data_IF_776117486711
#
_entry.id   IF_776117486711
#
_cell.length_a   1.000
_cell.length_b   1.000
_cell.length_c   1.000
_cell.angle_alpha   90.00
_cell.angle_beta   90.00
_cell.angle_gamma   90.00
#
_symmetry.space_group_name_H-M   'P 1'
#
loop_
_entity.id
_entity.type
_entity.pdbx_description
1 polymer ?
#
# COMPACT_ATOMS: atom_id res chain seq x y z
N UNK A 1 -16.07 28.82 -34.46
CA UNK A 1 -15.44 27.87 -32.97
C UNK A 1 -15.26 29.40 -32.24
N UNK A 2 -14.17 30.19 -32.44
CA UNK A 2 -13.14 30.89 -31.49
C UNK A 2 -14.16 32.04 -30.66
N UNK A 3 -15.76 32.19 -31.65
CA UNK A 3 -16.50 33.52 -31.18
C UNK A 3 -17.60 32.15 -30.10
N UNK A 4 -18.02 31.54 -30.52
CA UNK A 4 -18.81 30.44 -29.49
C UNK A 4 -18.24 30.38 -28.30
N UNK A 5 -17.20 30.11 -28.20
CA UNK A 5 -15.82 29.85 -27.33
C UNK A 5 -16.12 30.73 -26.28
N UNK A 6 -15.92 32.09 -26.70
CA UNK A 6 -15.91 33.27 -25.72
C UNK A 6 -17.57 34.02 -25.44
N UNK A 7 -18.42 33.32 -26.07
CA UNK A 7 -20.08 33.60 -25.84
C UNK A 7 -19.86 32.42 -24.61
N UNK A 8 -19.86 31.40 -24.87
CA UNK A 8 -19.85 30.30 -23.53
C UNK A 8 -18.94 30.61 -22.24
N UNK A 9 -17.67 31.01 -22.58
CA UNK A 9 -16.97 31.41 -21.10
C UNK A 9 -17.68 32.85 -20.87
N UNK A 10 -18.13 33.91 -21.37
CA UNK A 10 -19.08 34.82 -20.79
C UNK A 10 -20.01 34.42 -20.09
N UNK A 11 -20.75 33.70 -20.53
CA UNK A 11 -22.68 32.80 -19.82
C UNK A 11 -21.90 31.62 -18.76
N UNK A 12 -20.99 31.11 -18.81
CA UNK A 12 -20.17 30.58 -17.39
C UNK A 12 -19.72 31.57 -16.53
N UNK A 13 -19.32 33.23 -16.38
CA UNK A 13 -18.94 34.11 -16.08
C UNK A 13 -20.31 34.71 -15.30
N UNK A 14 -21.25 35.00 -16.07
CA UNK A 14 -22.66 35.50 -15.73
C UNK A 14 -23.17 34.62 -15.00
N UNK A 15 -23.43 33.33 -14.82
CA UNK A 15 -23.85 32.43 -14.50
C UNK A 15 -23.60 32.16 -12.72
N UNK A 16 -22.18 32.39 -12.91
CA UNK A 16 -21.30 32.34 -11.48
C UNK A 16 -21.91 33.51 -10.57
N UNK A 17 -21.81 34.48 -10.95
CA UNK A 17 -22.60 35.91 -10.51
C UNK A 17 -24.09 36.07 -9.73
N UNK A 18 -24.46 34.80 -10.33
CA UNK A 18 -26.06 34.41 -10.07
C UNK A 18 -26.00 33.47 -9.17
N UNK A 19 -25.31 32.98 -8.39
CA UNK A 19 -25.28 32.11 -7.12
C UNK A 19 -25.84 33.11 -5.93
N UNK A 20 -27.23 32.98 -5.51
CA UNK A 20 -27.06 33.60 -4.19
C UNK A 20 -26.73 33.47 -3.25
N UNK A 21 -25.84 34.75 -3.12
CA UNK A 21 -24.92 34.62 -1.56
C UNK A 21 -25.68 34.51 -0.69
N UNK A 22 -26.04 33.20 0.19
CA UNK A 22 -26.71 33.60 1.03
C UNK A 22 -25.83 33.67 2.14
N UNK A 23 -25.72 34.61 2.64
CA UNK A 23 -24.44 34.73 3.31
C UNK A 23 -24.41 35.13 4.71
N UNK A 24 -25.69 34.97 5.26
CA UNK A 24 -26.33 34.91 6.52
C UNK A 24 -27.13 34.18 7.19
N UNK A 25 -26.75 32.61 6.59
CA UNK A 25 -27.50 31.57 7.42
C UNK A 25 -26.26 31.27 8.75
N UNK A 26 -26.31 31.72 10.49
CA UNK A 26 -25.68 31.91 11.27
C UNK A 26 -25.64 29.86 11.19
N UNK A 27 -24.37 30.05 10.69
CA UNK A 27 -23.96 28.86 10.61
C UNK A 27 -23.92 27.54 12.47
N UNK A 28 -24.10 26.94 12.56
CA UNK A 28 -24.84 25.97 13.54
C UNK A 28 -23.40 25.74 13.92
N UNK A 29 -22.55 25.42 14.98
CA UNK A 29 -21.18 25.07 15.24
C UNK A 29 -21.51 23.79 16.04
N UNK A 30 -21.30 22.61 15.22
CA UNK A 30 -21.71 21.37 15.99
C UNK A 30 -20.34 21.25 16.78
N UNK A 31 -20.81 20.39 18.06
CA UNK A 31 -19.18 19.62 18.97
C UNK A 31 -18.36 21.29 19.40
N UNK A 32 -18.54 22.27 19.75
CA UNK A 32 -17.65 23.50 20.06
C UNK A 32 -16.69 23.10 20.97
N UNK A 33 -16.75 22.22 21.86
CA UNK A 33 -16.08 21.89 23.13
C UNK A 33 -15.18 20.61 22.51
N UNK A 34 -15.47 20.11 21.50
CA UNK A 34 -14.34 18.29 20.76
C UNK A 34 -13.10 19.16 20.66
N UNK A 35 -12.26 20.22 20.09
CA UNK A 35 -11.50 20.37 19.98
C UNK A 35 -10.60 21.14 21.52
N UNK A 36 -11.56 21.15 22.23
CA UNK A 36 -11.00 21.15 23.64
C UNK A 36 -10.63 20.20 24.54
N UNK A 37 -11.51 18.94 24.25
CA UNK A 37 -10.69 17.70 25.11
C UNK A 37 -9.67 17.43 25.29
N UNK A 38 -9.12 16.91 26.11
CA UNK A 38 -8.10 16.41 26.03
C UNK A 38 -7.78 14.99 25.02
N UNK A 39 -8.55 14.05 25.35
CA UNK A 39 -8.46 12.61 24.39
C UNK A 39 -9.81 12.41 23.50
N UNK A 40 -9.62 12.03 22.18
CA UNK A 40 -10.71 11.52 21.68
C UNK A 40 -10.73 9.65 21.19
N UNK A 41 -11.59 9.40 21.08
CA UNK A 41 -11.49 7.83 20.75
C UNK A 41 -12.35 7.26 19.43
N UNK A 42 -12.02 6.65 18.63
CA UNK A 42 -13.06 6.39 17.39
C UNK A 42 -12.22 4.90 17.03
N UNK A 43 -12.75 4.52 16.16
CA UNK A 43 -12.59 3.24 14.46
C UNK A 43 -12.63 4.18 13.72
N UNK A 44 -11.73 2.90 12.42
CA UNK A 44 -10.70 3.60 11.61
C UNK A 44 -11.46 2.74 10.22
N UNK A 45 -12.07 2.95 9.48
CA UNK A 45 -12.30 2.08 8.26
C UNK A 45 -11.20 2.42 7.20
N UNK A 46 -11.04 1.64 6.10
CA UNK A 46 -10.18 2.37 4.72
C UNK A 46 -10.11 1.52 4.05
N UNK A 47 -9.81 1.91 3.01
CA UNK A 47 -9.58 0.65 1.80
C UNK A 47 -7.99 1.14 1.26
N UNK A 48 -7.53 0.32 1.15
CA UNK A 48 -5.79 0.45 1.11
C UNK A 48 -5.04 0.04 -0.56
N UNK A 49 -4.58 -0.12 -0.65
CA UNK A 49 -3.88 -0.71 -2.20
C UNK A 49 -2.74 -1.25 -1.71
N UNK A 50 -2.02 -1.70 -1.75
CA UNK A 50 -0.57 -2.28 -1.66
C UNK A 50 0.12 -2.92 -2.62
N UNK A 51 1.76 -2.92 -2.79
CA UNK A 51 2.51 -2.52 -3.76
C UNK A 51 3.89 -3.21 -3.07
N UNK A 52 4.68 -3.94 -3.56
CA UNK A 52 6.28 -4.00 -3.15
C UNK A 52 6.67 -2.59 -3.97
N UNK A 53 8.44 -1.90 -3.43
CA UNK A 53 9.03 -1.61 -3.84
C UNK A 53 10.06 -1.96 -4.22
N UNK A 54 11.09 -2.80 -5.83
CA UNK A 54 11.46 -3.44 -6.13
C UNK A 54 12.52 -2.94 -6.58
N UNK A 55 14.20 -3.09 -5.86
CA UNK A 55 15.16 -2.71 -6.36
C UNK A 55 15.66 -4.29 -6.73
N UNK A 56 15.91 -4.21 -7.98
CA UNK A 56 16.87 -5.28 -8.40
C UNK A 56 18.69 -4.95 -8.37
N UNK A 57 18.81 -6.38 -8.23
CA UNK A 57 20.76 -6.53 -8.50
C UNK A 57 20.92 -5.76 -9.97
N UNK A 58 22.12 -5.24 -10.37
CA UNK A 58 22.83 -4.98 -11.00
C UNK A 58 23.49 -6.15 -11.95
N UNK A 59 22.37 -5.96 -13.59
CA UNK A 59 22.78 -7.26 -14.58
C UNK A 59 22.19 -8.52 -13.93
N UNK A 60 21.27 -8.19 -13.09
CA UNK A 60 20.75 -9.54 -12.69
C UNK A 60 19.71 -10.32 -13.95
N UNK A 61 19.68 -9.44 -15.07
CA UNK A 61 19.24 -10.55 -16.64
C UNK A 61 20.07 -11.53 -17.03
N UNK A 62 21.69 -11.38 -16.92
CA UNK A 62 23.11 -12.04 -16.65
C UNK A 62 23.16 -13.23 -15.67
N UNK A 63 22.61 -13.56 -14.86
CA UNK A 63 22.50 -14.66 -13.74
C UNK A 63 22.04 -15.31 -14.26
N UNK A 64 22.29 -15.90 -15.15
CA UNK A 64 21.67 -17.30 -15.98
C UNK A 64 21.87 -18.52 -14.76
N UNK A 65 21.09 -19.61 -14.48
CA UNK A 65 20.68 -20.55 -14.18
C UNK A 65 20.79 -22.13 -14.71
N UNK A 66 21.63 -23.04 -14.43
CA UNK A 66 21.06 -24.11 -14.58
C UNK A 66 19.44 -24.53 -14.72
N UNK A 67 18.87 -25.39 -16.17
CA UNK A 67 17.52 -25.90 -15.55
C UNK A 67 17.24 -26.79 -14.16
N UNK A 68 18.70 -27.75 -14.04
CA UNK A 68 18.46 -28.68 -13.19
C UNK A 68 18.75 -27.87 -11.74
N UNK A 69 18.56 -26.82 -11.61
CA UNK A 69 18.68 -26.29 -10.17
C UNK A 69 17.49 -25.53 -9.94
N UNK A 70 16.21 -25.54 -10.26
CA UNK A 70 15.06 -25.17 -10.47
C UNK A 70 14.08 -26.73 -9.98
N UNK A 71 13.38 -26.31 -8.54
CA UNK A 71 12.60 -27.39 -8.31
C UNK A 71 11.50 -28.13 -9.46
N UNK A 72 11.61 -29.34 -9.42
CA UNK A 72 10.38 -29.98 -10.91
C UNK A 72 9.06 -29.50 -10.66
N UNK A 73 8.27 -29.10 -9.20
CA UNK A 73 7.24 -29.21 -9.36
C UNK A 73 7.12 -27.78 -9.78
N UNK A 74 7.66 -26.48 -9.58
CA UNK A 74 7.11 -25.68 -9.83
C UNK A 74 7.53 -25.02 -11.29
N UNK A 75 7.83 -26.55 -12.31
CA UNK A 75 8.45 -26.04 -13.62
C UNK A 75 7.71 -25.20 -14.46
N UNK A 76 7.91 -24.04 -14.79
CA UNK A 76 7.21 -22.71 -15.03
C UNK A 76 6.51 -23.00 -16.30
N UNK A 77 6.51 -23.99 -17.08
CA UNK A 77 5.92 -24.25 -18.48
C UNK A 77 5.75 -25.53 -18.81
N UNK A 78 4.72 -26.02 -19.49
CA UNK A 78 4.35 -27.07 -20.50
C UNK A 78 4.43 -27.03 -21.09
N UNK A 79 5.40 -26.14 -21.91
CA UNK A 79 5.76 -26.38 -23.24
C UNK A 79 7.32 -27.57 -23.42
N UNK A 80 8.00 -27.12 -22.20
CA UNK A 80 9.02 -27.95 -21.62
C UNK A 80 9.23 -28.71 -20.63
N UNK A 81 10.17 -30.25 -20.89
CA UNK A 81 10.10 -30.61 -19.68
C UNK A 81 11.56 -29.83 -19.14
N UNK A 82 12.05 -29.81 -18.02
CA UNK A 82 13.32 -29.46 -17.71
C UNK A 82 14.75 -30.40 -17.76
N UNK A 83 14.19 -31.30 -18.69
CA UNK A 83 15.38 -31.91 -19.00
C UNK A 83 15.55 -31.28 -20.42
N UNK A 84 14.32 -31.05 -21.19
CA UNK A 84 14.24 -29.85 -22.79
C UNK A 84 15.06 -28.58 -22.47
N UNK A 85 15.56 -28.08 -21.35
CA UNK A 85 15.70 -26.73 -20.87
C UNK A 85 17.33 -26.99 -20.49
N UNK A 86 18.03 -26.06 -21.47
CA UNK A 86 19.25 -25.73 -20.83
C UNK A 86 19.55 -24.56 -19.85
N UNK A 87 18.43 -23.15 -20.08
CA UNK A 87 19.37 -22.36 -18.82
C UNK A 87 17.89 -21.71 -18.43
N UNK A 88 17.52 -21.02 -17.49
CA UNK A 88 16.02 -19.82 -17.18
C UNK A 88 17.01 -18.96 -16.47
N UNK A 89 16.60 -17.72 -16.93
CA UNK A 89 16.86 -16.41 -16.05
C UNK A 89 15.65 -15.24 -16.17
N UNK A 90 15.43 -14.61 -15.16
CA UNK A 90 14.66 -13.41 -14.81
C UNK A 90 15.16 -12.61 -16.14
N UNK A 91 14.59 -12.06 -16.45
CA UNK A 91 14.33 -10.96 -17.73
C UNK A 91 13.44 -9.53 -17.12
N UNK A 92 12.48 -9.68 -16.03
CA UNK A 92 11.75 -8.57 -15.38
C UNK A 92 11.02 -9.18 -14.58
N UNK A 93 10.95 -8.37 -13.41
CA UNK A 93 9.89 -8.15 -12.17
C UNK A 93 9.06 -7.22 -12.18
N UNK A 94 7.88 -7.19 -12.13
CA UNK A 94 6.73 -6.44 -11.96
C UNK A 94 6.39 -6.10 -10.90
N UNK A 95 5.56 -4.92 -10.30
CA UNK A 95 4.77 -4.99 -8.96
C UNK A 95 3.51 -5.06 -9.51
N UNK A 96 2.52 -5.17 -8.70
CA UNK A 96 0.95 -5.02 -8.63
C UNK A 96 0.74 -4.20 -8.09
N UNK A 97 -0.41 -3.56 -7.96
CA UNK A 97 -0.85 -3.15 -6.76
C UNK A 97 -2.14 -4.04 -6.40
N UNK A 98 -2.36 -4.40 -5.18
CA UNK A 98 -3.46 -5.33 -4.85
C UNK A 98 -4.53 -4.48 -3.71
N UNK A 99 -5.72 -4.41 -4.37
CA UNK A 99 -6.86 -4.09 -2.87
C UNK A 99 -6.69 -4.57 -1.77
N UNK A 100 -6.82 -3.43 -0.82
CA UNK A 100 -7.03 -4.54 0.57
C UNK A 100 -7.90 -3.87 1.46
N UNK A 101 -8.47 -4.00 3.12
CA UNK A 101 -8.71 -2.93 3.55
C UNK A 101 -8.00 -2.70 5.07
N UNK A 102 -8.53 -1.84 5.69
CA UNK A 102 -7.84 -1.99 6.96
C UNK A 102 -8.90 -1.41 8.04
N UNK A 103 -8.88 -1.73 9.34
CA UNK A 103 -9.76 -1.48 10.43
C UNK A 103 -9.00 -0.99 11.46
N UNK A 104 -9.53 -0.06 12.21
CA UNK A 104 -8.35 0.07 13.56
C UNK A 104 -9.32 0.92 14.44
N UNK A 105 -8.28 0.92 15.73
CA UNK A 105 -9.27 2.24 16.85
C UNK A 105 -8.19 3.51 16.78
N UNK A 106 -8.92 4.16 17.08
CA UNK A 106 -8.59 5.96 17.05
C UNK A 106 -8.67 6.03 18.48
N UNK A 107 -7.09 6.34 19.28
CA UNK A 107 -6.83 7.26 20.24
C UNK A 107 -5.95 7.82 20.09
N UNK A 108 -6.60 9.19 20.31
CA UNK A 108 -5.68 10.82 20.25
C UNK A 108 -5.86 11.21 21.49
N UNK A 109 -4.57 12.13 21.23
CA UNK A 109 -4.50 12.69 22.52
C UNK A 109 -3.97 14.27 22.05
N UNK A 110 -4.34 15.49 22.85
CA UNK A 110 -4.12 16.78 22.23
C UNK A 110 -3.13 17.31 23.25
N UNK A 111 -2.01 17.92 21.98
CA UNK A 111 -0.52 17.87 22.59
C UNK A 111 -0.78 19.67 22.63
N UNK A 112 -1.80 20.61 21.70
CA UNK A 112 -1.52 21.87 21.94
C UNK A 112 -2.62 22.88 21.35
N UNK A 113 -2.38 23.94 20.29
CA UNK A 113 -4.01 24.23 20.20
C UNK A 113 -4.49 23.40 18.80
N UNK A 114 -3.24 23.11 18.19
CA UNK A 114 -2.88 22.68 16.49
C UNK A 114 -2.74 21.31 16.02
N UNK A 115 -2.23 20.76 17.53
CA UNK A 115 -1.08 19.31 17.35
C UNK A 115 -1.92 18.10 18.08
N UNK A 116 -2.30 17.39 17.37
CA UNK A 116 -2.48 15.95 18.32
C UNK A 116 -1.53 14.89 18.22
N UNK A 117 -1.36 14.07 18.88
CA UNK A 117 -0.64 12.73 19.14
C UNK A 117 -1.88 12.26 18.54
N UNK A 118 -1.81 11.20 17.77
CA UNK A 118 -2.93 9.86 17.22
C UNK A 118 -1.88 8.48 17.37
N UNK A 119 -2.57 7.70 18.01
CA UNK A 119 -2.10 6.11 17.98
C UNK A 119 -3.12 5.48 17.34
N UNK A 120 -2.66 4.66 16.19
CA UNK A 120 -4.45 3.95 15.72
C UNK A 120 -3.85 2.52 15.82
N UNK A 121 -4.14 1.69 16.51
CA UNK A 121 -3.89 -0.06 16.25
C UNK A 121 -4.78 -0.22 15.17
N UNK A 122 -4.63 -0.90 14.34
CA UNK A 122 -5.44 -1.44 13.63
C UNK A 122 -4.61 -3.05 12.94
N UNK A 123 -5.55 -3.62 12.02
CA UNK A 123 -5.72 -4.61 11.13
C UNK A 123 -6.06 -4.06 10.03
N UNK A 124 -4.43 -4.28 8.86
CA UNK A 124 -4.69 -4.53 6.94
C UNK A 124 -4.52 -6.16 6.69
N UNK A 125 -5.54 -6.07 6.00
CA UNK A 125 -5.66 -7.15 5.01
C UNK A 125 -5.56 -6.92 3.20
N UNK A 126 -4.49 -7.40 3.19
CA UNK A 126 -3.81 -7.15 1.41
C UNK A 126 -3.50 -8.55 0.85
N UNK A 127 -2.97 -8.13 -0.08
CA UNK A 127 -2.56 -8.94 -0.64
C UNK A 127 -0.97 -8.23 -1.67
N UNK A 128 0.11 -9.06 -1.85
CA UNK A 128 0.96 -8.15 -2.96
C UNK A 128 1.33 -8.81 -4.04
N UNK A 129 1.50 -8.80 -4.76
CA UNK A 129 1.75 -9.25 -6.31
C UNK A 129 3.12 -9.09 -6.76
N UNK A 130 4.02 -9.84 -7.56
CA UNK A 130 4.86 -9.81 -8.00
C UNK A 130 4.82 -10.68 -9.89
N UNK A 131 4.79 -10.05 -10.39
CA UNK A 131 4.62 -10.56 -11.68
C UNK A 131 6.52 -10.69 -12.49
N UNK A 132 7.07 -12.32 -12.23
CA UNK A 132 8.01 -12.24 -12.90
C UNK A 132 7.81 -12.83 -14.22
N UNK A 133 8.97 -12.11 -15.43
CA UNK A 133 8.86 -12.76 -16.64
C UNK A 133 10.14 -13.68 -16.90
N UNK A 134 10.05 -14.79 -16.95
CA UNK A 134 11.09 -15.80 -17.42
C UNK A 134 11.51 -15.82 -18.61
N UNK A 135 13.04 -16.37 -19.05
CA UNK A 135 13.10 -16.56 -19.95
C UNK A 135 13.96 -17.87 -20.11
N UNK A 136 13.23 -18.67 -21.05
CA UNK A 136 14.02 -20.45 -21.40
C UNK A 136 14.90 -20.20 -22.44
N UNK A 137 15.90 -21.11 -22.42
CA UNK A 137 16.58 -21.52 -23.50
C UNK A 137 16.51 -22.89 -23.39
N UNK A 138 15.87 -23.32 -24.69
CA UNK A 138 16.05 -24.69 -24.53
C UNK A 138 17.50 -25.53 -25.24
N UNK A 139 17.75 -26.61 -25.44
CA UNK A 139 18.84 -27.36 -25.36
C UNK A 139 19.14 -27.26 -27.08
N UNK A 140 17.63 -27.16 -27.71
CA UNK A 140 17.47 -27.06 -29.32
C UNK A 140 17.77 -25.60 -29.69
N UNK A 141 18.47 -24.58 -28.99
CA UNK A 141 18.53 -23.37 -28.90
C UNK A 141 16.86 -22.65 -29.39
N UNK A 142 15.72 -22.81 -29.14
CA UNK A 142 14.47 -21.86 -29.08
C UNK A 142 14.47 -21.17 -27.25
N UNK A 143 14.51 -19.78 -27.76
CA UNK A 143 13.97 -19.40 -26.27
C UNK A 143 12.70 -18.73 -26.68
N UNK A 144 12.15 -19.27 -25.31
CA UNK A 144 10.58 -19.00 -24.76
C UNK A 144 10.24 -17.86 -23.72
N UNK A 145 9.27 -16.97 -23.90
CA UNK A 145 9.42 -16.07 -22.37
C UNK A 145 8.34 -16.45 -22.30
N UNK A 146 8.19 -16.78 -20.79
CA UNK A 146 6.90 -17.20 -19.78
C UNK A 146 6.56 -15.70 -18.68
N UNK A 147 5.35 -15.79 -18.51
CA UNK A 147 5.41 -14.80 -17.01
C UNK A 147 4.08 -15.90 -16.10
N UNK A 148 4.96 -15.43 -14.81
CA UNK A 148 4.03 -15.82 -14.18
C UNK A 148 3.70 -14.81 -12.64
N UNK A 149 2.89 -15.30 -11.76
CA UNK A 149 2.31 -14.06 -10.70
C UNK A 149 2.43 -14.87 -9.82
N UNK A 150 3.43 -14.59 -8.68
CA UNK A 150 3.66 -14.09 -7.47
C UNK A 150 2.33 -13.34 -6.23
N UNK A 151 1.72 -14.08 -6.13
CA UNK A 151 0.86 -13.87 -5.03
C UNK A 151 0.85 -14.09 -3.62
N UNK A 152 1.17 -12.71 -2.54
CA UNK A 152 1.68 -13.29 -1.06
C UNK A 152 0.32 -12.67 -0.40
N UNK A 153 -0.60 -13.00 0.19
CA UNK A 153 -1.41 -12.93 1.15
C UNK A 153 -1.04 -12.07 2.05
N UNK A 154 -1.33 -11.11 2.93
CA UNK A 154 -0.79 -10.31 3.81
C UNK A 154 -2.08 -10.00 5.24
N UNK A 155 -1.62 -10.08 6.31
CA UNK A 155 -2.04 -9.54 7.45
C UNK A 155 -1.25 -8.92 8.14
N UNK A 156 -1.08 -7.59 8.06
CA UNK A 156 -0.43 -6.58 9.09
C UNK A 156 -1.01 -6.26 10.25
N UNK A 157 -0.63 -6.28 11.75
CA UNK A 157 -1.04 -5.73 12.93
C UNK A 157 0.22 -4.65 12.71
N UNK A 158 -0.77 -3.44 13.11
CA UNK A 158 -0.41 -2.02 12.85
C UNK A 158 -0.03 -1.27 13.77
N UNK A 159 0.86 -0.14 14.58
CA UNK A 159 0.81 0.59 15.17
C UNK A 159 1.34 1.59 14.94
N UNK A 160 0.61 2.36 14.34
CA UNK A 160 1.13 3.93 13.76
C UNK A 160 0.68 4.58 14.70
N UNK A 161 1.81 5.67 14.74
CA UNK A 161 2.11 6.80 15.69
C UNK A 161 2.20 7.86 15.10
N UNK A 162 1.18 9.11 14.82
CA UNK A 162 1.15 10.19 13.78
C UNK A 162 1.27 11.14 15.14
N UNK A 163 1.57 12.64 14.28
CA UNK A 163 1.53 13.70 14.60
C UNK A 163 0.66 14.51 13.47
N UNK A 164 -0.67 14.99 14.12
CA UNK A 164 -1.38 15.78 13.39
C UNK A 164 -1.65 17.03 13.85
N UNK A 165 -1.25 17.87 12.89
CA UNK A 165 -1.59 19.20 12.65
C UNK A 165 -2.69 19.93 11.69
N UNK A 166 -3.96 20.00 12.62
CA UNK A 166 -4.69 20.87 12.20
C UNK A 166 -5.19 21.66 11.89
N UNK A 167 -5.89 22.81 10.80
CA UNK A 167 -6.22 24.12 10.35
C UNK A 167 -6.84 24.58 11.62
N UNK A 168 -7.63 25.75 11.61
CA UNK A 168 -8.65 26.43 12.55
C UNK A 168 -9.25 26.02 11.24
N UNK A 169 -10.53 25.42 12.38
CA UNK A 169 -11.93 24.71 11.99
C UNK A 169 -13.02 26.36 11.08
N UNK A 170 -13.43 25.92 10.14
CA UNK A 170 -14.24 26.64 9.40
C UNK A 170 -15.51 26.23 9.28
N UNK A 171 -16.34 26.64 9.94
CA UNK A 171 -17.77 26.28 10.31
C UNK A 171 -17.66 25.08 10.67
N UNK A 172 -18.11 23.79 9.84
CA UNK A 172 -18.21 22.36 10.71
C UNK A 172 -17.38 21.51 9.75
N UNK A 173 -16.20 22.19 9.28
CA UNK A 173 -15.18 21.23 8.49
C UNK A 173 -13.95 21.80 9.13
N UNK A 174 -12.65 21.26 9.18
CA UNK A 174 -11.19 21.37 9.51
C UNK A 174 -10.30 20.71 8.42
N UNK A 175 -9.27 21.48 8.00
CA UNK A 175 -8.60 20.52 7.40
C UNK A 175 -7.03 20.02 8.26
N UNK A 176 -6.47 18.93 8.00
CA UNK A 176 -5.02 19.01 8.26
C UNK A 176 -4.25 18.03 7.69
N UNK A 177 -3.06 18.02 8.06
CA UNK A 177 -1.86 17.03 7.42
C UNK A 177 -1.36 16.11 8.92
N UNK A 178 -0.85 14.65 8.55
CA UNK A 178 -0.43 14.48 9.90
C UNK A 178 1.03 13.46 9.24
N UNK A 179 1.78 13.24 10.38
CA UNK A 179 2.87 12.53 9.39
C UNK A 179 3.51 11.69 10.72
N UNK A 180 4.21 10.85 10.01
CA UNK A 180 4.44 9.66 11.69
C UNK A 180 5.38 8.47 11.50
N UNK A 181 5.49 7.40 12.20
CA UNK A 181 5.80 5.99 11.93
C UNK A 181 4.71 5.23 12.21
N UNK A 182 5.14 3.96 11.51
CA UNK A 182 4.13 2.51 11.68
C UNK A 182 5.22 1.54 11.63
N UNK A 183 5.56 0.95 12.99
CA UNK A 183 5.78 0.13 13.13
C UNK A 183 4.58 -1.31 12.40
N UNK A 184 5.28 -2.56 11.99
CA UNK A 184 4.16 -3.53 11.31
C UNK A 184 4.46 -5.18 11.64
N UNK A 185 3.61 -5.82 11.80
CA UNK A 185 4.29 -7.13 12.02
C UNK A 185 3.03 -7.88 11.21
N UNK A 186 3.54 -8.77 9.92
CA UNK A 186 2.95 -9.88 9.23
C UNK A 186 2.76 -10.80 9.82
N UNK A 187 1.71 -11.19 10.05
CA UNK A 187 1.23 -12.43 10.70
C UNK A 187 1.11 -13.45 9.53
N UNK A 188 0.78 -13.35 8.35
CA UNK A 188 1.05 -13.98 7.50
C UNK A 188 2.23 -14.76 6.57
N UNK A 189 3.59 -13.79 6.58
CA UNK A 189 4.86 -13.85 6.40
C UNK A 189 5.24 -15.58 6.74
N UNK A 190 4.61 -16.27 7.97
CA UNK A 190 5.21 -17.49 8.15
C UNK A 190 4.28 -18.36 7.82
N UNK A 191 3.50 -17.89 7.25
CA UNK A 191 3.19 -19.73 6.28
C UNK A 191 3.95 -20.05 5.10
N UNK A 192 5.30 -20.79 5.02
CA UNK A 192 6.04 -21.58 5.00
C UNK A 192 5.01 -22.51 3.75
N UNK A 193 4.83 -22.37 2.65
CA UNK A 193 4.23 -22.54 1.80
C UNK A 193 5.30 -23.99 1.62
N UNK A 194 5.92 -25.39 2.69
CA UNK A 194 6.71 -26.17 2.31
C UNK A 194 6.02 -27.15 1.50
N UNK A 195 6.03 -27.36 0.48
CA UNK A 195 5.55 -28.23 -0.48
C UNK A 195 6.41 -29.67 -0.26
N UNK A 196 6.70 -30.81 0.16
CA UNK A 196 6.88 -32.07 0.67
C UNK A 196 7.39 -33.17 -0.97
N UNK A 197 8.26 -32.72 -1.76
CA UNK A 197 8.23 -33.66 -2.49
C UNK A 197 9.68 -34.41 -2.54
N UNK A 198 9.06 -35.34 -2.97
CA UNK A 198 10.02 -36.58 -3.24
C UNK A 198 10.99 -36.84 -2.38
N UNK A 199 10.84 -36.41 -0.27
CA UNK A 199 11.48 -35.79 0.49
C UNK A 199 12.03 -34.97 0.63
N UNK A 200 12.01 -34.22 -0.36
CA UNK A 200 12.97 -32.84 0.14
C UNK A 200 11.70 -31.52 0.25
N UNK A 201 12.28 -30.57 1.71
CA UNK A 201 11.07 -29.56 1.46
C UNK A 201 11.76 -28.55 0.60
N UNK A 202 10.59 -28.05 -0.16
CA UNK A 202 11.05 -26.75 -0.96
C UNK A 202 9.23 -25.34 -0.84
N UNK A 203 10.72 -24.84 -0.25
CA UNK A 203 9.75 -23.54 -0.32
C UNK A 203 9.46 -22.60 -1.52
N UNK A 204 8.50 -22.75 -1.44
CA UNK A 204 7.64 -21.92 -3.02
C UNK A 204 7.45 -20.79 -3.10
N UNK A 205 7.29 -19.98 -2.09
CA UNK A 205 6.93 -18.75 -2.08
C UNK A 205 8.82 -17.62 -1.82
N UNK A 206 8.47 -16.29 -1.67
CA UNK A 206 9.14 -15.39 -1.46
C UNK A 206 8.89 -15.11 -0.17
N UNK A 207 9.94 -15.22 1.06
CA UNK A 207 9.94 -15.23 2.38
C UNK A 207 10.26 -14.42 2.67
N UNK A 208 9.09 -13.26 3.10
CA UNK A 208 9.45 -12.01 3.67
C UNK A 208 9.81 -11.80 5.14
N UNK A 209 10.53 -10.85 5.84
CA UNK A 209 10.82 -10.83 7.32
C UNK A 209 9.39 -10.03 7.81
N UNK A 210 8.98 -11.01 9.20
CA UNK A 210 7.88 -10.44 9.81
C UNK A 210 7.79 -8.88 9.63
N UNK A 211 8.70 -8.55 10.48
CA UNK A 211 8.84 -7.04 11.29
C UNK A 211 9.24 -6.02 10.01
N UNK A 212 7.99 -5.13 10.15
CA UNK A 212 8.33 -3.75 9.11
C UNK A 212 8.26 -2.68 9.75
N UNK A 213 8.77 -1.66 9.01
CA UNK A 213 8.99 0.08 9.82
C UNK A 213 8.94 0.56 9.25
N UNK A 214 7.86 1.68 8.70
CA UNK A 214 7.24 2.43 7.68
C UNK A 214 7.19 4.10 8.49
N UNK A 215 7.18 4.70 7.64
CA UNK A 215 7.17 6.25 7.38
C UNK A 215 5.82 6.16 6.75
N UNK A 216 5.17 7.08 7.33
CA UNK A 216 3.81 7.76 7.23
C UNK A 216 3.43 9.23 7.07
N UNK A 217 2.96 9.44 5.93
CA UNK A 217 2.10 11.28 5.42
C UNK A 217 0.95 10.91 4.71
N UNK A 218 0.43 11.65 4.84
CA UNK A 218 -1.15 12.38 4.84
C UNK A 218 -1.68 13.80 5.02
N UNK A 219 -2.90 13.09 4.81
CA UNK A 219 -3.70 15.17 4.56
C UNK A 219 -5.40 13.81 4.92
N UNK A 220 -6.14 15.24 5.81
CA UNK A 220 -7.57 14.47 5.58
C UNK A 220 -8.08 16.26 5.65
N UNK A 221 -9.32 15.27 6.14
CA UNK A 221 -10.49 16.80 6.33
C UNK A 221 -11.71 15.97 7.03
N UNK A 222 -11.90 16.58 8.57
CA UNK A 222 -12.62 16.60 9.34
C UNK A 222 -13.62 17.10 9.26
N UNK A 223 -14.82 16.49 9.36
CA UNK A 223 -16.56 16.79 9.03
C UNK A 223 -17.26 16.87 10.31
N UNK A 224 -17.29 17.69 11.15
CA UNK A 224 -18.15 18.09 12.29
C UNK A 224 -19.82 17.87 12.46
N UNK A 225 -20.37 16.97 12.90
CA UNK A 225 -22.08 16.50 12.62
C UNK A 225 -22.11 16.72 14.08
N UNK A 226 -23.71 16.64 14.33
CA UNK A 226 -24.65 16.62 15.53
C UNK A 226 -24.08 15.90 16.51
N UNK A 227 -23.51 14.44 16.10
CA UNK A 227 -23.71 14.07 16.79
C UNK A 227 -21.57 13.06 16.95
N UNK A 228 -21.06 13.22 16.21
CA UNK A 228 -20.08 12.72 16.07
C UNK A 228 -19.17 13.78 14.88
N UNK A 229 -18.04 13.10 14.71
CA UNK A 229 -16.59 13.71 13.57
C UNK A 229 -16.32 12.59 12.51
N UNK A 230 -17.19 13.08 11.50
CA UNK A 230 -16.04 11.77 10.40
C UNK A 230 -15.10 12.82 9.79
N UNK A 231 -13.86 11.85 9.84
CA UNK A 231 -12.70 12.65 9.29
C UNK A 231 -12.93 11.61 7.46
N UNK A 232 -12.25 12.44 6.66
CA UNK A 232 -11.59 11.56 5.33
C UNK A 232 -10.08 11.54 5.18
N UNK A 233 -9.19 10.39 4.91
CA UNK A 233 -8.32 10.81 5.05
C UNK A 233 -7.24 10.19 3.94
N UNK A 234 -6.40 10.66 2.98
CA UNK A 234 -5.33 9.73 2.47
C UNK A 234 -4.34 10.06 3.15
N UNK A 235 -3.33 8.70 2.70
CA UNK A 235 -2.26 8.49 3.54
C UNK A 235 -1.81 7.44 2.50
N UNK A 236 -0.37 7.81 3.02
CA UNK A 236 0.89 6.80 2.34
C UNK A 236 1.85 6.62 3.47
N UNK A 237 2.12 5.17 3.05
CA UNK A 237 3.34 4.47 4.40
C UNK A 237 4.01 3.83 3.72
N UNK A 238 5.42 4.15 3.74
CA UNK A 238 6.58 3.92 3.05
C UNK A 238 7.40 2.95 4.03
N UNK A 239 7.51 1.84 3.67
CA UNK A 239 8.70 0.99 4.42
C UNK A 239 10.27 1.24 4.49
N UNK A 240 10.62 1.12 5.23
CA UNK A 240 12.11 2.01 5.37
C UNK A 240 13.08 0.60 5.94
N UNK A 241 12.38 -0.74 6.15
CA UNK A 241 13.51 -1.95 5.74
C UNK A 241 13.46 -2.52 4.85
N UNK A 242 14.47 -3.53 4.54
CA UNK A 242 14.61 -4.80 3.58
C UNK A 242 13.72 -5.46 4.11
N UNK A 243 12.90 -6.01 3.97
CA UNK A 243 12.29 -7.37 4.14
C UNK A 243 12.03 -8.73 3.06
N UNK A 244 13.04 -8.75 2.53
CA UNK A 244 13.57 -9.78 1.42
C UNK A 244 14.23 -10.56 2.98
N UNK A 245 14.27 -11.99 2.85
CA UNK A 245 14.83 -12.95 3.48
C UNK A 245 15.85 -13.45 2.51
N UNK A 246 16.83 -13.56 2.57
CA UNK A 246 18.19 -14.01 1.68
C UNK A 246 18.41 -15.03 1.74
N UNK A 247 17.15 -15.81 1.08
CA UNK A 247 17.59 -17.08 0.57
C UNK A 247 17.71 -17.33 -0.79
N UNK A 248 18.71 -18.15 -1.29
CA UNK A 248 19.54 -18.44 -2.40
C UNK A 248 18.03 -18.97 -3.71
N UNK A 249 17.30 -18.48 -3.55
CA UNK A 249 16.43 -18.82 -4.78
C UNK A 249 16.16 -17.95 -5.67
N UNK A 250 15.93 -18.59 -6.72
CA UNK A 250 15.43 -17.75 -8.40
C UNK A 250 14.84 -16.35 -8.25
N UNK A 251 13.95 -16.60 -6.98
CA UNK A 251 12.89 -15.62 -7.34
C UNK A 251 13.43 -14.25 -6.51
N UNK A 252 14.40 -14.60 -5.01
CA UNK A 252 14.64 -13.80 -4.75
C UNK A 252 16.35 -12.99 -5.09
N UNK A 253 17.19 -13.68 -5.90
CA UNK A 253 18.47 -13.81 -6.64
C UNK A 253 18.47 -12.66 -7.33
N UNK A 254 17.45 -12.26 -8.03
CA UNK A 254 17.59 -10.99 -8.81
C UNK A 254 16.67 -9.57 -8.11
N UNK A 255 16.35 -9.85 -6.65
CA UNK A 255 16.37 -8.54 -6.09
C UNK A 255 16.99 -8.28 -4.99
N UNK A 256 17.61 -7.27 -5.02
CA UNK A 256 18.62 -5.96 -4.18
C UNK A 256 18.00 -6.07 -2.57
N UNK A 257 16.60 -5.35 -3.04
CA UNK A 257 15.67 -4.86 -1.53
C UNK A 257 14.83 -5.05 -2.06
N UNK A 258 13.31 -5.28 -0.97
CA UNK A 258 12.17 -5.04 -0.87
C UNK A 258 11.66 -4.45 0.07
N UNK A 259 10.61 -3.36 -0.35
CA UNK A 259 9.94 -2.52 0.69
C UNK A 259 8.83 -2.71 0.50
N UNK A 260 7.73 -2.27 1.45
CA UNK A 260 6.48 -2.28 1.02
C UNK A 260 5.66 -0.82 1.13
N UNK A 261 4.97 -0.43 0.49
CA UNK A 261 4.32 0.65 -0.17
C UNK A 261 2.97 0.53 0.05
N UNK A 262 2.15 1.33 0.74
CA UNK A 262 0.71 1.20 0.88
C UNK A 262 0.09 2.67 0.68
N UNK A 263 -0.68 2.77 -0.21
CA UNK A 263 -1.86 3.48 -0.51
C UNK A 263 -3.28 3.89 0.34
N UNK A 264 -3.26 4.37 0.97
CA UNK A 264 -4.97 4.23 1.98
C UNK A 264 -5.95 5.68 1.72
N UNK A 265 -6.97 5.31 1.74
CA UNK A 265 -8.18 6.27 1.50
C UNK A 265 -8.99 5.86 3.11
N UNK A 266 -9.27 6.43 4.19
CA UNK A 266 -9.51 6.34 5.52
C UNK A 266 -10.72 6.84 5.87
N UNK A 267 -11.93 6.60 6.25
CA UNK A 267 -13.15 7.04 6.95
C UNK A 267 -12.91 6.84 8.46
N UNK A 268 -13.11 8.03 9.45
CA UNK A 268 -12.28 8.07 10.31
C UNK A 268 -14.15 8.46 11.43
N UNK A 269 -14.63 7.89 12.55
CA UNK A 269 -15.41 8.38 13.36
C UNK A 269 -15.29 8.45 14.49
N UNK A 270 -15.30 9.15 15.05
CA UNK A 270 -14.73 9.86 16.43
C UNK A 270 -15.61 10.69 17.10
#
# INVERSE_FOLDING_TARGET
MKKALKILAVALLLAATVIPVQAQRRVVHYLPKYEQEPYHFGFLLAFNEMMYTVKTVENYQNKIQPANSWPVVNWPTQLFTQSETKCIYVYNIETQQTPGFTVGIIGSKRLGRYFDLRFIPSLSFSERRLDYTLMLEGNNGATYMHKFTKSIGTTFVEFPLNIKYRSKRYNNIGAYVFGGVNPKLDLASQKDNKENINGQEFINNLVTKRFDFAAELGVGFDFYNQWFKMGIEVKMSYGLLDIVKDEAFIYTAPIEKLRNKLFQVSFLFE
#
